data_IF_946121323447
#
_entry.id   IF_946121323447
#
_cell.length_a   1.000
_cell.length_b   1.000
_cell.length_c   1.000
_cell.angle_alpha   90.00
_cell.angle_beta   90.00
_cell.angle_gamma   90.00
#
_symmetry.space_group_name_H-M   'P 1'
#
loop_
_entity.id
_entity.type
_entity.pdbx_description
1 polymer ?
#
# COMPACT_ATOMS: atom_id res chain seq x y z
N UNK A 1 -38.78 -25.91 48.40
CA UNK A 1 -37.83 -27.19 47.68
C UNK A 1 -37.23 -26.09 46.64
N UNK A 2 -35.82 -25.90 47.30
CA UNK A 2 -35.14 -25.02 46.27
C UNK A 2 -34.51 -25.81 45.47
N UNK A 3 -34.73 -25.63 43.81
CA UNK A 3 -34.34 -26.02 43.27
C UNK A 3 -32.65 -25.76 42.93
N UNK A 4 -32.02 -26.86 42.83
CA UNK A 4 -30.40 -26.14 42.46
C UNK A 4 -30.06 -26.38 41.28
N UNK A 5 -29.77 -25.46 40.49
CA UNK A 5 -29.53 -25.13 39.10
C UNK A 5 -28.06 -25.90 39.43
N UNK A 6 -27.87 -27.34 38.54
CA UNK A 6 -26.18 -27.80 38.93
C UNK A 6 -25.69 -27.37 37.70
N UNK A 7 -24.47 -26.20 38.10
CA UNK A 7 -23.89 -25.67 37.16
C UNK A 7 -22.90 -26.96 36.75
N UNK A 8 -22.73 -27.22 35.56
CA UNK A 8 -21.71 -28.32 35.22
C UNK A 8 -20.31 -27.79 35.15
N UNK A 9 -19.27 -28.92 35.05
CA UNK A 9 -18.41 -28.98 36.17
C UNK A 9 -17.65 -28.70 34.53
N UNK A 10 -16.84 -27.45 34.05
CA UNK A 10 -16.49 -27.25 32.58
C UNK A 10 -14.63 -28.46 32.84
N UNK A 11 -15.01 -28.88 31.56
CA UNK A 11 -14.55 -30.23 31.16
C UNK A 11 -12.81 -29.76 30.84
N UNK A 12 -11.65 -30.76 30.96
CA UNK A 12 -10.58 -29.69 30.96
C UNK A 12 -10.67 -29.39 29.20
N UNK A 13 -11.01 -29.90 28.07
CA UNK A 13 -11.18 -29.73 26.64
C UNK A 13 -11.66 -28.46 26.75
N UNK A 14 -12.55 -27.69 27.71
CA UNK A 14 -13.27 -26.36 27.76
C UNK A 14 -12.37 -25.68 27.74
N UNK A 15 -10.65 -25.61 28.81
CA UNK A 15 -9.95 -24.74 29.45
C UNK A 15 -8.96 -24.70 28.20
N UNK A 16 -8.62 -25.00 27.58
CA UNK A 16 -7.36 -25.81 26.57
C UNK A 16 -7.97 -24.83 25.24
N UNK A 17 -9.49 -25.18 24.54
CA UNK A 17 -10.30 -24.06 23.45
C UNK A 17 -10.38 -22.65 24.19
N UNK A 18 -10.89 -22.30 25.32
CA UNK A 18 -10.32 -21.19 25.25
C UNK A 18 -9.63 -20.37 25.44
N UNK A 19 -8.23 -21.38 25.89
CA UNK A 19 -6.98 -20.52 25.71
C UNK A 19 -6.45 -20.47 24.60
N UNK A 20 -6.75 -21.62 23.16
CA UNK A 20 -6.52 -21.19 21.98
C UNK A 20 -7.12 -20.46 21.67
N UNK A 21 -8.54 -20.12 21.40
CA UNK A 21 -9.31 -18.97 20.72
C UNK A 21 -8.76 -17.80 21.65
N UNK A 22 -8.31 -17.58 22.92
CA UNK A 22 -7.35 -16.20 23.23
C UNK A 22 -5.93 -15.76 22.36
N UNK A 23 -5.34 -17.24 22.53
CA UNK A 23 -4.38 -17.04 21.69
C UNK A 23 -4.43 -16.89 20.58
N UNK A 24 -5.39 -17.10 19.85
CA UNK A 24 -5.52 -16.51 18.21
C UNK A 24 -6.06 -15.13 18.16
N UNK A 25 -7.01 -14.80 18.86
CA UNK A 25 -7.74 -13.31 19.19
C UNK A 25 -7.05 -12.66 19.61
N UNK A 26 -5.04 -12.94 20.26
CA UNK A 26 -4.24 -11.74 20.69
C UNK A 26 -3.43 -11.91 19.67
N UNK A 27 -3.26 -12.69 18.76
CA UNK A 27 -2.55 -12.81 17.73
C UNK A 27 -2.69 -11.78 16.64
N UNK A 28 -3.75 -10.87 16.88
CA UNK A 28 -3.93 -9.93 16.08
C UNK A 28 -3.17 -8.49 16.38
N UNK A 29 -2.93 -8.07 17.27
CA UNK A 29 -1.51 -7.63 18.21
C UNK A 29 0.11 -7.57 17.66
N UNK A 30 -0.48 -8.94 16.73
CA UNK A 30 1.43 -9.07 16.54
C UNK A 30 1.34 -8.06 14.83
N UNK A 31 0.41 -8.21 14.33
CA UNK A 31 0.67 -6.97 13.05
C UNK A 31 0.87 -5.53 13.78
N UNK A 32 0.80 -4.85 14.86
CA UNK A 32 0.73 -3.75 15.52
C UNK A 32 2.03 -3.20 15.58
N UNK A 33 3.05 -3.74 15.40
CA UNK A 33 4.56 -3.50 15.35
C UNK A 33 4.74 -3.37 13.53
N UNK A 34 4.53 -4.20 13.04
CA UNK A 34 4.37 -3.85 11.35
C UNK A 34 4.05 -2.32 10.97
N UNK A 35 2.86 -1.94 11.41
CA UNK A 35 2.49 -0.46 11.12
C UNK A 35 3.43 0.38 11.73
N UNK A 36 3.74 0.51 12.96
CA UNK A 36 5.12 1.07 13.24
C UNK A 36 5.99 1.31 12.31
N UNK A 37 6.69 0.33 11.84
CA UNK A 37 7.46 -0.11 11.25
C UNK A 37 7.32 0.72 9.69
N UNK A 38 6.16 0.51 9.07
CA UNK A 38 5.65 1.19 7.96
C UNK A 38 5.49 3.03 8.25
N UNK A 39 4.94 3.09 9.52
CA UNK A 39 5.21 4.61 10.01
C UNK A 39 6.58 4.77 9.97
N UNK A 40 7.32 4.48 10.46
CA UNK A 40 9.15 4.44 9.99
C UNK A 40 9.68 4.73 8.97
N UNK A 41 8.96 3.73 8.04
CA UNK A 41 9.21 3.97 6.53
C UNK A 41 8.68 4.91 6.05
N UNK A 42 7.46 5.28 6.30
CA UNK A 42 6.76 6.98 5.90
C UNK A 42 7.81 8.03 5.92
N UNK A 43 8.02 7.75 7.17
CA UNK A 43 9.17 9.48 7.85
C UNK A 43 10.18 9.19 7.11
N UNK A 44 11.21 7.87 6.48
CA UNK A 44 11.83 7.72 5.46
C UNK A 44 11.77 8.10 4.19
N UNK A 45 10.80 8.33 4.16
CA UNK A 45 10.30 8.46 2.88
C UNK A 45 10.54 9.91 2.25
N UNK A 46 9.76 10.42 3.23
CA UNK A 46 9.69 12.23 3.45
C UNK A 46 11.17 12.93 3.67
N UNK A 47 12.08 12.60 4.28
CA UNK A 47 13.14 12.31 3.94
C UNK A 47 13.74 12.55 2.82
N UNK A 48 13.45 11.21 1.97
CA UNK A 48 13.83 11.21 0.40
C UNK A 48 13.33 12.70 -0.06
N UNK A 49 11.85 12.76 -0.07
CA UNK A 49 11.04 13.46 -0.97
C UNK A 49 11.65 14.91 -0.89
N UNK A 50 11.90 15.06 0.62
CA UNK A 50 12.46 16.88 0.93
C UNK A 50 13.89 16.94 0.35
N UNK A 51 14.84 15.60 0.41
CA UNK A 51 15.61 15.45 -0.36
C UNK A 51 15.97 16.10 -1.65
N UNK A 52 15.28 15.20 -2.42
CA UNK A 52 14.93 15.05 -3.92
C UNK A 52 14.62 16.50 -4.24
N UNK A 53 13.35 16.99 -3.62
CA UNK A 53 13.14 18.30 -3.61
C UNK A 53 13.91 19.63 -3.80
N UNK A 54 15.07 19.26 -2.49
CA UNK A 54 15.85 20.26 -2.86
C UNK A 54 16.89 20.28 -4.05
N UNK A 55 17.18 19.40 -3.66
CA UNK A 55 18.40 18.84 -5.46
C UNK A 55 17.22 19.39 -6.07
N UNK A 56 16.12 18.59 -6.91
CA UNK A 56 15.37 19.87 -8.15
C UNK A 56 15.71 20.97 -8.15
N UNK A 57 15.01 21.70 -6.73
CA UNK A 57 14.91 23.16 -6.93
C UNK A 57 16.30 24.18 -7.57
N UNK A 58 17.27 23.37 -6.84
CA UNK A 58 18.87 23.44 -7.22
C UNK A 58 18.93 24.07 -8.74
N UNK A 59 18.08 22.84 -9.46
CA UNK A 59 18.80 22.39 -10.93
C UNK A 59 17.87 23.04 -11.71
N UNK A 60 16.76 24.08 -11.03
CA UNK A 60 15.69 24.39 -12.50
C UNK A 60 16.45 25.54 -13.21
N UNK A 61 17.44 26.61 -12.51
CA UNK A 61 17.78 27.56 -13.35
C UNK A 61 18.62 27.04 -14.61
N UNK A 62 18.99 26.19 -14.67
CA UNK A 62 20.00 25.50 -15.37
C UNK A 62 19.58 24.24 -16.30
N UNK A 63 18.38 23.50 -15.99
CA UNK A 63 17.75 22.48 -16.47
C UNK A 63 16.97 22.46 -17.61
N UNK A 64 17.29 21.37 -18.47
CA UNK A 64 16.17 21.42 -19.88
C UNK A 64 14.46 21.21 -19.41
N UNK A 65 13.78 21.24 -20.23
CA UNK A 65 12.31 21.37 -20.27
C UNK A 65 12.41 19.46 -19.77
N UNK A 66 13.05 18.87 -20.12
CA UNK A 66 13.04 17.08 -20.15
C UNK A 66 13.58 16.94 -18.33
N UNK A 67 14.45 17.34 -18.03
CA UNK A 67 15.04 17.31 -16.92
C UNK A 67 13.42 17.85 -16.14
N UNK A 68 13.54 19.19 -15.95
CA UNK A 68 12.05 19.83 -15.56
C UNK A 68 10.97 18.76 -14.77
N UNK A 69 10.36 18.17 -16.16
CA UNK A 69 9.34 17.05 -16.57
C UNK A 69 10.10 16.11 -15.62
N UNK A 70 11.03 15.31 -15.57
CA UNK A 70 11.19 14.27 -14.86
C UNK A 70 11.85 14.06 -13.48
N UNK A 71 12.20 15.64 -13.41
CA UNK A 71 12.06 15.71 -11.76
C UNK A 71 10.84 15.95 -10.77
N UNK A 72 9.66 16.24 -11.84
CA UNK A 72 8.33 16.48 -11.32
C UNK A 72 7.71 15.34 -10.99
N UNK A 73 8.25 14.34 -12.23
CA UNK A 73 7.30 12.70 -11.92
C UNK A 73 7.95 12.24 -10.89
N UNK A 74 9.43 12.17 -10.73
CA UNK A 74 10.09 11.44 -9.63
C UNK A 74 9.27 11.83 -8.21
N UNK A 75 9.28 13.36 -7.79
CA UNK A 75 8.14 13.91 -7.00
C UNK A 75 7.26 13.58 -6.36
N UNK A 76 6.41 13.28 -8.19
CA UNK A 76 4.79 12.93 -7.45
C UNK A 76 5.05 11.12 -7.56
N UNK A 77 5.72 10.25 -8.00
CA UNK A 77 6.32 8.66 -7.68
C UNK A 77 6.09 9.07 -6.14
N UNK A 78 7.06 9.36 -5.30
CA UNK A 78 7.53 9.60 -3.82
C UNK A 78 6.18 9.89 -3.29
N UNK A 79 5.31 11.12 -3.93
CA UNK A 79 3.98 11.58 -3.11
C UNK A 79 3.06 9.90 -3.40
N UNK A 80 3.12 9.28 -4.08
CA UNK A 80 1.98 7.94 -4.52
C UNK A 80 2.55 6.94 -3.79
N UNK A 81 3.93 6.86 -3.30
CA UNK A 81 4.41 5.81 -2.72
C UNK A 81 3.57 6.10 -1.16
N UNK A 82 4.30 7.09 -0.99
CA UNK A 82 3.79 7.79 0.65
C UNK A 82 2.37 7.43 0.78
N UNK A 83 1.82 8.14 -0.01
CA UNK A 83 0.14 7.74 0.04
C UNK A 83 -0.35 6.26 -0.07
N UNK A 84 0.20 5.44 -0.61
CA UNK A 84 -0.30 4.05 -0.68
C UNK A 84 0.57 3.38 0.77
N UNK A 85 1.63 3.94 1.48
CA UNK A 85 1.94 3.70 2.60
C UNK A 85 1.06 3.76 3.73
N UNK A 86 0.17 5.27 3.88
CA UNK A 86 -0.58 5.51 4.32
C UNK A 86 -1.74 4.71 4.34
N UNK A 87 -2.49 4.15 3.14
CA UNK A 87 -3.67 3.76 2.80
C UNK A 87 -3.58 2.31 3.70
N UNK A 88 -2.29 1.32 3.37
CA UNK A 88 -1.84 0.33 3.98
C UNK A 88 -2.06 0.29 5.46
N UNK A 89 -1.44 1.28 6.08
CA UNK A 89 -1.55 1.32 7.45
C UNK A 89 -2.75 1.54 7.78
N UNK A 90 -3.35 2.60 7.69
CA UNK A 90 -4.73 2.63 8.47
C UNK A 90 -5.93 1.32 8.32
N UNK A 91 -5.56 1.16 6.65
CA UNK A 91 -6.77 0.06 6.26
C UNK A 91 -6.31 -1.94 7.11
N UNK A 92 -5.18 -1.64 7.02
CA UNK A 92 -4.13 -3.08 7.88
C UNK A 92 -5.15 -2.38 9.01
N UNK A 93 -4.83 -2.07 10.02
CA UNK A 93 -4.78 -1.60 11.54
C UNK A 93 -6.02 -1.76 11.55
N UNK A 94 -7.26 -1.16 10.67
CA UNK A 94 -8.61 -0.75 11.07
C UNK A 94 -8.81 -2.52 11.22
N UNK A 95 -8.45 -3.64 9.95
CA UNK A 95 -9.40 -4.69 9.90
C UNK A 95 -8.44 -5.64 10.92
N UNK A 96 -7.62 -5.22 10.98
CA UNK A 96 -6.57 -6.66 11.81
C UNK A 96 -6.59 -6.33 12.99
N UNK A 97 -6.28 -5.19 13.46
CA UNK A 97 -5.77 -4.55 15.56
C UNK A 97 -7.00 -4.24 15.93
N UNK A 98 -7.77 -2.74 15.58
CA UNK A 98 -8.79 -2.23 16.18
C UNK A 98 -9.40 -0.98 14.95
N UNK A 99 -11.14 -1.29 15.19
CA UNK A 99 -11.65 -0.13 14.63
C UNK A 99 -11.66 1.39 15.38
N UNK A 100 -11.06 1.77 14.56
CA UNK A 100 -11.16 3.39 14.97
C UNK A 100 -12.08 4.56 15.22
N UNK A 101 -13.02 3.90 16.42
CA UNK A 101 -14.20 4.33 16.40
C UNK A 101 -14.47 6.18 16.79
N UNK A 102 -12.84 6.61 17.27
CA UNK A 102 -12.75 7.85 18.44
C UNK A 102 -12.83 9.01 17.25
N UNK A 103 -12.68 8.53 15.97
CA UNK A 103 -12.59 9.77 15.11
C UNK A 103 -13.46 10.22 14.66
N UNK A 104 -13.60 11.92 14.93
CA UNK A 104 -14.71 12.39 13.92
C UNK A 104 -15.82 12.31 12.92
N UNK A 105 -16.73 12.36 12.07
CA UNK A 105 -16.55 11.79 10.78
C UNK A 105 -16.44 12.83 9.76
N UNK A 106 -16.21 14.12 10.62
CA UNK A 106 -16.08 15.16 10.03
C UNK A 106 -14.34 15.32 9.15
N UNK A 107 -13.32 14.46 10.13
CA UNK A 107 -12.05 14.39 10.12
C UNK A 107 -11.60 13.36 9.33
N UNK A 108 -12.70 12.02 9.20
CA UNK A 108 -12.30 11.05 8.27
C UNK A 108 -12.52 11.25 6.77
N UNK A 109 -11.28 11.29 6.00
CA UNK A 109 -11.53 10.87 4.34
C UNK A 109 -12.16 9.84 3.88
N UNK A 110 -12.83 9.97 2.97
CA UNK A 110 -13.62 8.91 2.70
C UNK A 110 -13.34 8.05 1.62
N UNK A 111 -12.14 7.50 1.96
CA UNK A 111 -11.26 6.26 1.76
C UNK A 111 -11.07 5.45 3.29
N UNK A 112 -11.54 5.96 4.13
CA UNK A 112 -11.18 5.95 5.44
C UNK A 112 -12.67 4.62 5.98
N UNK A 113 -12.65 3.28 5.83
CA UNK A 113 -13.60 2.27 6.43
C UNK A 113 -13.78 2.06 4.65
N UNK A 114 -13.75 2.46 3.54
CA UNK A 114 -14.42 1.87 2.52
C UNK A 114 -13.43 1.20 1.32
N UNK A 115 -12.23 0.98 1.88
CA UNK A 115 -11.41 0.24 0.52
C UNK A 115 -11.05 -0.87 1.73
N UNK A 116 -11.59 -1.90 0.17
CA UNK A 116 -11.64 -3.56 0.76
C UNK A 116 -10.32 -3.65 -0.18
N UNK A 117 -9.30 -4.59 0.46
CA UNK A 117 -8.13 -5.51 0.16
C UNK A 117 -8.26 -5.70 -1.00
N UNK A 118 -9.30 -5.77 -1.88
CA UNK A 118 -9.24 -5.80 -3.50
C UNK A 118 -8.77 -4.92 -3.93
N UNK A 119 -9.79 -3.05 -3.85
CA UNK A 119 -9.22 -2.20 -4.68
C UNK A 119 -7.46 -1.50 -3.74
N UNK A 120 -7.36 -2.32 -2.67
CA UNK A 120 -6.10 -2.23 -1.97
C UNK A 120 -4.65 -2.39 -3.32
N UNK A 121 -5.30 -3.33 -3.79
CA UNK A 121 -4.69 -4.64 -4.63
C UNK A 121 -4.38 -3.82 -5.83
N UNK A 122 -5.61 -3.25 -6.41
CA UNK A 122 -5.63 -2.79 -7.73
C UNK A 122 -4.92 -1.15 -7.96
N UNK A 123 -5.09 -0.78 -6.54
CA UNK A 123 -4.21 0.72 -6.28
C UNK A 123 -2.92 0.69 -6.72
N UNK A 124 -2.31 -0.55 -5.59
CA UNK A 124 -0.63 -0.50 -5.66
C UNK A 124 -0.44 -1.05 -6.86
N UNK A 125 -1.10 -1.82 -7.69
CA UNK A 125 -0.55 -2.43 -9.56
C UNK A 125 -0.45 -1.07 -9.90
N UNK A 126 -1.83 -0.15 -9.85
CA UNK A 126 -2.07 1.31 -10.56
C UNK A 126 -0.78 2.00 -10.53
N UNK A 127 -0.06 2.40 -9.47
CA UNK A 127 1.03 2.82 -8.82
C UNK A 127 2.58 2.38 -9.52
N UNK A 128 2.40 1.03 -9.59
CA UNK A 128 4.26 0.35 -10.25
C UNK A 128 3.85 0.80 -11.26
N UNK A 129 2.79 0.37 -12.34
CA UNK A 129 2.59 0.83 -14.00
C UNK A 129 2.70 2.02 -14.10
N UNK A 130 1.83 2.97 -13.15
CA UNK A 130 2.69 4.44 -13.65
C UNK A 130 4.32 4.57 -13.04
N UNK A 131 5.11 4.81 -11.93
CA UNK A 131 5.79 4.39 -11.68
C UNK A 131 6.93 3.75 -13.18
N UNK A 132 6.57 3.20 -13.60
CA UNK A 132 7.60 2.20 -14.47
C UNK A 132 7.50 2.96 -15.73
N UNK A 133 5.89 3.24 -16.31
CA UNK A 133 5.85 4.20 -17.63
C UNK A 133 6.21 5.53 -17.37
N UNK A 134 6.72 5.94 -16.18
CA UNK A 134 7.71 7.09 -16.08
C UNK A 134 9.23 6.86 -15.53
N UNK A 135 9.20 5.79 -15.76
CA UNK A 135 10.86 5.37 -16.08
C UNK A 135 11.89 4.96 -17.31
N UNK A 136 10.38 4.73 -18.10
CA UNK A 136 10.37 4.11 -19.18
C UNK A 136 10.38 5.42 -20.10
N UNK A 137 10.13 6.46 -19.76
CA UNK A 137 9.89 7.50 -20.47
C UNK A 137 11.36 8.76 -20.21
N UNK A 138 11.92 8.42 -18.74
CA UNK A 138 12.67 9.08 -19.16
C UNK A 138 14.07 8.23 -19.59
N UNK A 139 13.95 7.14 -19.55
CA UNK A 139 15.30 6.30 -20.54
C UNK A 139 14.98 6.94 -21.80
N UNK A 140 13.98 7.22 -22.48
CA UNK A 140 13.28 7.67 -24.04
C UNK A 140 13.94 8.71 -23.95
N UNK A 141 13.60 9.66 -23.33
CA UNK A 141 13.92 10.89 -22.96
C UNK A 141 15.37 10.80 -23.09
N UNK A 142 16.82 10.26 -22.75
CA UNK A 142 17.92 10.05 -23.04
C UNK A 142 18.01 9.01 -23.40
N UNK A 143 17.82 8.76 -24.35
CA UNK A 143 17.79 7.36 -25.34
C UNK A 143 19.08 7.94 -26.23
N UNK A 144 19.96 8.75 -26.39
CA UNK A 144 21.15 8.90 -26.80
C UNK A 144 22.57 8.18 -25.90
N UNK A 145 21.63 8.13 -24.70
CA UNK A 145 22.71 7.45 -23.18
C UNK A 145 22.50 5.89 -23.22
N UNK A 146 21.45 5.56 -23.82
CA UNK A 146 21.23 4.11 -23.59
C UNK A 146 21.41 3.10 -24.37
N UNK A 147 21.77 2.39 -24.20
CA UNK A 147 21.90 1.12 -25.33
C UNK A 147 20.52 0.16 -25.90
N UNK A 148 20.08 0.01 -26.96
CA UNK A 148 19.35 -0.49 -27.20
C UNK A 148 18.67 -1.79 -26.60
N UNK A 149 19.91 -2.82 -25.96
CA UNK A 149 19.03 -3.78 -25.20
C UNK A 149 19.05 -2.90 -23.67
N UNK A 150 19.13 -2.26 -22.99
CA UNK A 150 18.83 -1.69 -21.89
C UNK A 150 17.12 -1.08 -22.39
N UNK A 151 16.97 -0.40 -22.97
CA UNK A 151 15.90 0.24 -23.47
C UNK A 151 14.55 -1.22 -23.74
N UNK A 152 15.15 -1.98 -24.89
CA UNK A 152 13.66 -3.08 -24.80
C UNK A 152 14.16 -3.56 -23.65
N UNK A 153 14.87 -3.79 -22.22
CA UNK A 153 14.04 -4.02 -21.26
C UNK A 153 13.13 -3.53 -20.48
N UNK A 154 13.59 -2.39 -20.62
CA UNK A 154 12.54 -1.36 -19.81
C UNK A 154 11.16 -1.66 -20.17
N UNK A 155 11.02 -1.64 -21.55
CA UNK A 155 9.44 -2.15 -22.93
C UNK A 155 9.45 -3.03 -22.17
N UNK A 156 9.70 -4.45 -21.90
CA UNK A 156 9.10 -5.71 -21.74
C UNK A 156 9.23 -5.79 -20.04
N UNK A 157 9.73 -5.02 -19.16
CA UNK A 157 9.45 -4.82 -18.01
C UNK A 157 8.12 -4.16 -18.02
N UNK A 158 8.10 -3.14 -18.73
CA UNK A 158 6.57 -2.10 -18.51
C UNK A 158 5.68 -3.05 -19.24
N UNK A 159 5.62 -3.28 -20.43
CA UNK A 159 4.62 -4.77 -20.75
C UNK A 159 4.22 -5.07 -20.03
N UNK A 160 5.11 -6.30 -19.31
CA UNK A 160 4.87 -7.08 -17.98
C UNK A 160 3.95 -6.81 -16.98
N UNK A 161 4.17 -5.25 -16.48
CA UNK A 161 3.84 -4.92 -15.75
C UNK A 161 1.83 -4.63 -15.87
N UNK A 162 2.38 -3.72 -17.40
CA UNK A 162 0.67 -3.71 -17.64
C UNK A 162 -0.21 -4.51 -18.01
N UNK A 163 0.01 -5.56 -18.81
CA UNK A 163 -0.21 -7.26 -18.94
C UNK A 163 -0.46 -7.60 -17.57
N UNK A 164 0.44 -7.98 -16.55
CA UNK A 164 -0.47 -8.19 -15.18
C UNK A 164 -1.40 -7.36 -14.38
N UNK A 165 -1.46 -6.04 -14.53
CA UNK A 165 -2.47 -4.90 -14.16
C UNK A 165 -3.49 -5.44 -14.76
N UNK A 166 -3.64 -5.78 -16.01
CA UNK A 166 -4.83 -5.55 -16.60
C UNK A 166 -5.73 -7.34 -16.57
N UNK A 167 -4.52 -8.31 -16.45
CA UNK A 167 -5.41 -9.47 -15.80
C UNK A 167 -6.15 -9.33 -14.44
N UNK A 168 -5.12 -8.93 -13.61
CA UNK A 168 -5.71 -8.61 -12.04
C UNK A 168 -6.89 -8.12 -12.47
N UNK A 169 -6.78 -6.75 -12.79
CA UNK A 169 -8.33 -5.91 -13.33
C UNK A 169 -9.54 -6.91 -13.66
N UNK A 170 -9.14 -7.94 -14.70
CA UNK A 170 -9.98 -8.80 -15.04
C UNK A 170 -10.55 -9.54 -14.19
N UNK A 171 -9.66 -10.04 -13.45
CA UNK A 171 -9.80 -11.27 -11.99
C UNK A 171 -10.80 -10.63 -11.26
N UNK A 172 -10.77 -9.10 -11.09
CA UNK A 172 -11.45 -8.31 -9.69
C UNK A 172 -12.96 -7.89 -10.72
N UNK A 173 -12.99 -7.83 -11.42
CA UNK A 173 -14.06 -7.47 -12.81
C UNK A 173 -15.25 -8.93 -12.40
N UNK A 174 -14.55 -9.96 -12.79
CA UNK A 174 -15.58 -11.45 -13.02
C UNK A 174 -15.45 -11.67 -11.21
N UNK A 175 -14.88 -11.57 -10.31
CA UNK A 175 -15.33 -11.98 -8.70
C UNK A 175 -16.41 -11.22 -8.43
N UNK A 176 -16.44 -9.80 -8.54
CA UNK A 176 -17.59 -9.09 -8.38
C UNK A 176 -18.61 -9.24 -9.06
N UNK A 177 -18.76 -9.75 -10.45
CA UNK A 177 -20.14 -9.99 -11.56
C UNK A 177 -20.00 -11.28 -10.83
N UNK A 178 -19.59 -11.84 -10.44
CA UNK A 178 -20.51 -13.77 -9.77
C UNK A 178 -20.79 -12.99 -7.99
N UNK A 179 -21.13 -12.09 -7.41
CA UNK A 179 -21.95 -11.26 -6.51
C UNK A 179 -23.06 -11.39 -6.90
#
# INVERSE_FOLDING_TARGET
MSDQSVVPAQTSAEKVERGVERALFASRWLMAPFYVGLMIGLFALMIVFLRDLAVFVTKIPTAKESDVILGILTLIDLSLAGNLVIMVVFSGYENFVSKMEHVPTKDRPEWMGSIDFSALKMKLLASIVAISAIHLLKAFMNVSAMSDREMMWLVVIHVTFVVSGVLMALTDKFASSAK
#
